data_IF_080147611856
#
_entry.id   IF_080147611856
#
_cell.length_a   1.000
_cell.length_b   1.000
_cell.length_c   1.000
_cell.angle_alpha   90.00
_cell.angle_beta   90.00
_cell.angle_gamma   90.00
#
_symmetry.space_group_name_H-M   'P 1'
#
loop_
_entity.id
_entity.type
_entity.pdbx_description
1 polymer ?
#
# COMPACT_ATOMS: atom_id res chain seq x y z
N UNK A 1 -14.58 48.03 -6.64
CA UNK A 1 -14.29 46.41 -6.65
C UNK A 1 -14.47 45.73 -5.17
N UNK A 2 -14.07 44.54 -5.81
CA UNK A 2 -14.30 43.46 -4.65
C UNK A 2 -13.08 42.48 -4.71
N UNK A 3 -12.97 42.47 -3.00
CA UNK A 3 -11.71 41.57 -2.58
C UNK A 3 -12.55 40.75 -1.84
N UNK A 4 -12.04 39.35 -1.94
CA UNK A 4 -12.03 38.16 -0.78
C UNK A 4 -10.81 37.97 -0.21
N UNK A 5 -10.37 38.06 0.68
CA UNK A 5 -9.12 36.51 1.27
C UNK A 5 -9.68 36.02 2.83
N UNK A 6 -8.56 35.06 2.85
CA UNK A 6 -8.54 34.59 4.40
C UNK A 6 -8.41 35.42 4.84
N UNK A 7 -8.32 36.11 5.97
CA UNK A 7 -8.08 36.34 7.30
C UNK A 7 -7.94 35.59 8.49
N UNK A 8 -6.89 35.16 8.48
CA UNK A 8 -6.25 33.86 9.40
C UNK A 8 -6.24 34.73 10.80
N UNK A 9 -7.16 34.31 11.65
CA UNK A 9 -6.84 34.47 13.19
C UNK A 9 -6.48 33.71 13.19
N UNK A 10 -5.22 33.76 13.93
CA UNK A 10 -4.19 32.93 14.40
C UNK A 10 -4.50 32.63 16.07
N UNK A 11 -5.01 31.75 16.73
CA UNK A 11 -4.82 31.67 17.92
C UNK A 11 -3.56 31.14 18.37
N UNK A 12 -2.57 31.78 19.42
CA UNK A 12 -1.45 31.55 19.36
C UNK A 12 -0.77 30.38 20.16
N UNK A 13 -1.72 29.33 20.16
CA UNK A 13 -1.12 27.69 20.07
C UNK A 13 -1.12 26.91 19.05
N UNK A 14 -1.71 27.25 17.85
CA UNK A 14 -1.29 26.96 16.37
C UNK A 14 -0.25 27.00 15.31
N UNK A 15 0.76 27.55 15.91
CA UNK A 15 1.82 28.30 15.39
C UNK A 15 3.15 26.74 14.00
N UNK A 16 2.15 25.81 14.68
CA UNK A 16 2.82 24.42 13.93
C UNK A 16 1.89 23.99 12.73
N UNK A 17 0.92 24.29 12.61
CA UNK A 17 -0.18 23.54 11.27
C UNK A 17 0.44 24.48 10.06
N UNK A 18 0.76 24.00 8.91
CA UNK A 18 1.08 24.28 7.57
C UNK A 18 0.03 25.35 6.81
N UNK A 19 -0.25 26.70 6.83
CA UNK A 19 -0.76 27.68 6.27
C UNK A 19 -1.41 27.01 5.18
N UNK A 20 -2.93 26.53 5.07
CA UNK A 20 -3.34 26.81 3.93
C UNK A 20 -3.81 27.96 3.10
N UNK A 21 -4.01 27.77 1.98
CA UNK A 21 -4.51 29.35 0.72
C UNK A 21 -5.88 29.71 1.40
N UNK A 22 -6.26 30.08 0.57
CA UNK A 22 -7.93 30.81 0.54
C UNK A 22 -8.23 29.71 -0.27
N UNK A 23 -7.86 29.55 -1.20
CA UNK A 23 -8.71 28.88 -2.76
C UNK A 23 -8.55 27.27 -2.38
N UNK A 24 -7.71 26.89 -1.30
CA UNK A 24 -7.60 25.40 -1.14
C UNK A 24 -8.47 24.83 -0.55
N UNK A 25 -9.17 25.64 0.06
CA UNK A 25 -10.45 25.39 0.70
C UNK A 25 -11.90 24.96 -0.58
N UNK A 26 -12.07 25.83 -1.51
CA UNK A 26 -12.94 25.66 -2.37
C UNK A 26 -13.09 24.81 -3.80
N UNK A 27 -13.81 24.06 -4.32
CA UNK A 27 -13.61 23.58 -5.43
C UNK A 27 -14.17 24.58 -6.54
N UNK A 28 -14.65 25.67 -6.40
CA UNK A 28 -15.31 26.72 -7.15
C UNK A 28 -15.68 27.84 -6.22
N UNK A 29 -15.95 28.95 -7.31
CA UNK A 29 -16.21 30.30 -6.48
C UNK A 29 -16.66 30.89 -7.29
N UNK A 30 -18.22 31.43 -7.36
CA UNK A 30 -19.00 32.06 -8.54
C UNK A 30 -19.37 33.56 -7.64
N UNK A 31 -19.52 34.80 -8.33
CA UNK A 31 -19.70 35.49 -8.02
C UNK A 31 -20.91 36.57 -9.53
N UNK A 32 -21.93 36.53 -8.68
CA UNK A 32 -23.22 36.98 -9.33
C UNK A 32 -23.12 38.95 -9.08
N UNK A 33 -23.07 39.62 -9.87
CA UNK A 33 -23.55 41.08 -9.88
C UNK A 33 -24.87 41.11 -10.65
N UNK A 34 -25.58 42.61 -10.47
CA UNK A 34 -26.52 42.57 -11.05
C UNK A 34 -26.74 42.58 -13.07
N UNK A 35 -27.56 41.87 -13.14
CA UNK A 35 -27.63 41.21 -14.78
C UNK A 35 -27.77 42.63 -15.55
N UNK A 36 -28.89 43.81 -15.08
CA UNK A 36 -29.43 44.61 -15.63
C UNK A 36 -28.28 45.95 -16.03
N UNK A 37 -27.58 45.72 -15.05
CA UNK A 37 -26.61 46.66 -14.62
C UNK A 37 -24.78 46.40 -15.98
N UNK A 38 -24.71 45.22 -15.61
CA UNK A 38 -23.45 44.61 -16.47
C UNK A 38 -23.76 43.64 -17.59
N UNK A 39 -24.89 43.54 -17.89
CA UNK A 39 -25.63 42.51 -19.12
C UNK A 39 -24.93 40.73 -19.23
N UNK A 40 -25.19 40.17 -20.08
CA UNK A 40 -25.23 38.89 -20.02
C UNK A 40 -23.85 37.92 -20.14
N UNK A 41 -22.51 38.86 -20.21
CA UNK A 41 -21.45 38.42 -20.20
C UNK A 41 -20.66 38.74 -19.11
N UNK A 42 -20.98 39.59 -18.86
CA UNK A 42 -19.94 40.36 -17.82
C UNK A 42 -20.50 40.30 -16.12
N UNK A 43 -21.92 39.86 -16.30
CA UNK A 43 -22.15 40.22 -14.79
C UNK A 43 -21.68 38.83 -13.81
N UNK A 44 -20.78 37.33 -14.67
CA UNK A 44 -20.80 36.23 -13.91
C UNK A 44 -19.21 36.46 -14.17
N UNK A 45 -19.07 36.04 -13.05
CA UNK A 45 -17.47 35.77 -12.88
C UNK A 45 -17.31 34.30 -11.72
N UNK A 46 -17.02 33.30 -12.43
CA UNK A 46 -16.78 32.26 -12.19
C UNK A 46 -15.27 31.46 -12.19
N UNK A 47 -14.48 30.49 -10.82
CA UNK A 47 -13.86 30.05 -11.18
C UNK A 47 -13.54 28.38 -10.37
N UNK A 48 -12.93 28.12 -11.06
CA UNK A 48 -13.05 26.08 -10.94
C UNK A 48 -11.56 25.64 -10.32
N UNK A 49 -11.29 24.94 -9.30
CA UNK A 49 -10.37 24.41 -9.13
C UNK A 49 -10.06 23.20 -9.83
N UNK A 50 -8.69 23.19 -10.67
CA UNK A 50 -7.95 22.41 -11.60
C UNK A 50 -6.93 22.03 -10.78
N UNK A 51 -6.33 20.24 -11.60
CA UNK A 51 -5.32 19.93 -10.98
C UNK A 51 -4.03 20.95 -10.84
N UNK A 52 -3.86 21.69 -11.86
CA UNK A 52 -2.57 22.88 -12.00
C UNK A 52 -3.28 23.87 -11.47
N UNK A 53 -4.02 23.96 -11.03
CA UNK A 53 -4.43 25.59 -10.12
C UNK A 53 -3.29 25.72 -9.35
N UNK A 54 -2.63 27.36 -9.39
CA UNK A 54 -1.87 27.89 -8.45
C UNK A 54 -2.90 27.89 -7.09
N UNK A 55 -2.23 27.79 -5.73
CA UNK A 55 -3.40 28.28 -4.33
C UNK A 55 -3.11 29.58 -4.42
N UNK A 56 -3.93 30.56 -4.29
CA UNK A 56 -4.16 31.60 -3.82
C UNK A 56 -4.97 32.56 -2.33
N UNK A 57 -4.68 33.31 -1.57
CA UNK A 57 -4.52 33.88 -0.39
C UNK A 57 -6.07 34.54 -0.54
N UNK A 58 -6.48 35.00 -1.91
CA UNK A 58 -7.57 35.84 -2.35
C UNK A 58 -8.00 35.74 -3.51
N UNK A 59 -8.91 36.57 -3.77
CA UNK A 59 -9.73 36.79 -5.44
C UNK A 59 -9.90 38.25 -5.54
N UNK A 60 -9.64 39.11 -6.35
CA UNK A 60 -10.25 40.18 -6.53
C UNK A 60 -10.71 40.83 -8.26
N UNK A 61 -11.49 40.91 -8.13
CA UNK A 61 -12.87 41.52 -9.04
C UNK A 61 -12.78 42.94 -9.70
N UNK A 62 -12.85 43.42 -10.79
CA UNK A 62 -13.04 44.83 -11.06
C UNK A 62 -13.72 44.62 -12.09
N UNK A 63 -14.74 45.48 -12.20
CA UNK A 63 -15.83 45.85 -12.78
C UNK A 63 -15.68 47.78 -13.28
N UNK A 64 -15.95 48.04 -14.19
CA UNK A 64 -16.58 49.70 -14.27
C UNK A 64 -18.01 49.90 -14.04
N UNK A 65 -18.25 51.10 -13.37
CA UNK A 65 -19.25 51.05 -12.36
C UNK A 65 -19.33 52.52 -11.56
N UNK A 66 -20.24 53.07 -11.93
CA UNK A 66 -20.37 54.70 -10.75
C UNK A 66 -21.59 54.51 -10.07
N UNK A 67 -22.68 53.58 -9.83
CA UNK A 67 -23.65 53.10 -8.79
C UNK A 67 -23.13 51.89 -7.62
N UNK A 68 -24.01 51.62 -6.81
CA UNK A 68 -23.66 50.74 -5.76
C UNK A 68 -24.59 49.84 -6.76
N UNK A 69 -23.76 48.26 -6.30
CA UNK A 69 -24.16 46.99 -7.01
C UNK A 69 -24.57 46.04 -6.00
N UNK A 70 -25.62 45.67 -6.38
CA UNK A 70 -25.92 43.68 -5.34
C UNK A 70 -25.06 42.81 -6.33
N UNK A 71 -24.18 41.91 -5.15
CA UNK A 71 -23.45 41.36 -5.59
C UNK A 71 -23.59 40.17 -4.76
N UNK A 72 -23.99 38.72 -5.27
CA UNK A 72 -24.22 37.29 -4.78
C UNK A 72 -22.79 36.94 -5.13
N UNK A 73 -22.30 35.96 -3.96
CA UNK A 73 -21.00 35.26 -4.01
C UNK A 73 -21.86 33.90 -3.36
N UNK A 74 -21.47 32.95 -4.39
CA UNK A 74 -21.21 31.78 -4.14
C UNK A 74 -19.98 30.97 -3.94
N UNK A 75 -19.87 30.38 -2.69
CA UNK A 75 -18.99 29.37 -2.29
C UNK A 75 -18.90 27.94 -2.63
N UNK A 76 -18.39 27.24 -3.44
CA UNK A 76 -18.79 25.65 -3.29
C UNK A 76 -17.30 24.86 -2.63
N UNK A 77 -17.49 24.32 -1.47
CA UNK A 77 -16.43 24.06 -0.32
C UNK A 77 -15.70 22.64 -1.08
N UNK A 78 -14.20 22.30 -1.22
CA UNK A 78 -14.01 21.11 -1.33
C UNK A 78 -13.46 20.07 -0.47
N UNK A 79 -15.17 19.25 -0.45
CA UNK A 79 -14.88 18.05 0.69
C UNK A 79 -14.12 16.83 0.53
N UNK A 80 -13.03 16.84 1.24
CA UNK A 80 -12.61 15.27 0.79
C UNK A 80 -12.29 14.81 2.05
N UNK A 81 -13.04 13.19 1.51
CA UNK A 81 -13.41 13.04 0.86
C UNK A 81 -14.94 13.28 0.59
N UNK A 82 -15.74 13.16 -1.26
CA UNK A 82 -16.47 13.88 -1.21
C UNK A 82 -17.51 13.41 -0.34
N UNK A 83 -18.65 14.79 -0.14
CA UNK A 83 -19.88 14.87 1.02
C UNK A 83 -20.81 15.00 -0.17
N UNK A 84 -21.89 14.72 0.22
CA UNK A 84 -23.34 14.97 -0.48
C UNK A 84 -24.51 15.26 0.37
N UNK A 85 -25.26 15.98 -0.44
CA UNK A 85 -26.54 16.52 0.45
C UNK A 85 -27.65 15.15 -0.06
N UNK A 86 -27.94 14.99 1.56
CA UNK A 86 -29.63 14.20 0.78
C UNK A 86 -30.54 14.98 0.34
N UNK A 87 -31.49 13.94 0.00
CA UNK A 87 -33.34 14.37 -0.05
C UNK A 87 -33.60 14.52 1.20
N UNK A 88 -34.45 15.72 1.12
CA UNK A 88 -34.87 16.02 2.49
C UNK A 88 -35.38 15.08 3.56
N UNK A 89 -36.44 14.24 2.84
CA UNK A 89 -36.97 12.83 3.34
C UNK A 89 -36.15 11.89 3.92
N UNK A 90 -34.85 11.50 2.92
CA UNK A 90 -33.94 10.75 3.63
C UNK A 90 -33.06 11.40 4.54
N UNK A 91 -32.61 12.61 4.74
CA UNK A 91 -32.29 13.29 5.13
C UNK A 91 -32.67 13.48 6.90
N UNK A 92 -33.73 13.83 6.89
CA UNK A 92 -35.19 13.56 8.34
C UNK A 92 -34.92 12.09 8.78
N UNK A 93 -35.00 11.15 7.85
CA UNK A 93 -35.30 9.88 8.16
C UNK A 93 -33.94 9.40 9.35
N UNK A 94 -32.47 9.60 8.25
CA UNK A 94 -31.27 9.08 9.33
C UNK A 94 -30.94 10.04 10.03
N UNK A 95 -31.19 11.41 10.44
CA UNK A 95 -30.71 12.92 11.10
C UNK A 95 -29.44 12.71 10.70
N UNK A 96 -29.43 12.87 8.91
CA UNK A 96 -27.92 13.87 8.12
C UNK A 96 -28.36 14.62 6.98
N UNK A 97 -28.09 16.12 7.39
CA UNK A 97 -28.30 16.62 6.37
C UNK A 97 -27.06 16.55 4.69
N UNK A 98 -25.69 16.37 5.40
CA UNK A 98 -24.36 16.30 4.12
C UNK A 98 -23.26 15.73 4.89
N UNK A 99 -22.75 14.47 4.12
CA UNK A 99 -22.17 13.27 4.69
C UNK A 99 -21.55 12.88 3.46
N UNK A 100 -20.51 11.83 3.71
CA UNK A 100 -19.61 11.06 2.57
C UNK A 100 -20.81 9.68 2.84
N UNK A 101 -20.38 9.29 1.14
CA UNK A 101 -21.82 8.10 1.14
C UNK A 101 -21.72 6.98 1.68
N UNK A 102 -20.40 6.24 2.30
CA UNK A 102 -19.86 5.15 3.18
C UNK A 102 -20.92 5.50 4.43
N UNK A 103 -20.62 7.04 4.65
CA UNK A 103 -21.12 7.33 6.52
C UNK A 103 -22.76 7.21 6.11
N UNK A 104 -23.46 7.81 4.84
CA UNK A 104 -24.66 7.54 4.64
C UNK A 104 -24.88 5.80 4.91
N UNK A 105 -24.61 5.20 3.78
CA UNK A 105 -24.94 3.94 3.76
C UNK A 105 -24.87 3.46 5.16
N UNK A 106 -23.86 3.47 6.17
CA UNK A 106 -23.90 3.05 6.91
C UNK A 106 -25.25 3.15 8.39
N UNK A 107 -25.48 4.68 8.47
CA UNK A 107 -26.37 5.11 8.48
C UNK A 107 -27.74 4.36 8.21
N UNK A 108 -27.87 4.21 6.94
CA UNK A 108 -29.48 3.36 6.57
C UNK A 108 -29.01 1.95 7.30
N UNK A 109 -27.92 1.73 7.34
CA UNK A 109 -27.70 0.14 7.43
C UNK A 109 -28.33 0.22 9.20
N UNK A 110 -27.55 1.25 10.15
CA UNK A 110 -28.24 1.43 11.49
C UNK A 110 -29.54 1.59 11.26
N UNK A 111 -30.15 2.12 10.80
CA UNK A 111 -31.47 2.24 10.74
C UNK A 111 -32.46 0.64 10.37
N UNK A 112 -31.70 0.09 9.51
CA UNK A 112 -32.48 -1.37 8.88
C UNK A 112 -32.31 -2.18 10.21
N UNK A 113 -31.10 -1.97 10.70
CA UNK A 113 -30.75 -3.01 11.98
C UNK A 113 -32.43 -2.90 12.79
N UNK A 114 -32.09 -1.37 13.38
CA UNK A 114 -32.62 -1.06 14.72
C UNK A 114 -34.37 -1.04 14.07
N UNK A 115 -34.56 -1.12 13.11
CA UNK A 115 -36.56 -0.96 12.96
C UNK A 115 -36.69 -3.10 12.64
N UNK A 116 -35.40 -3.60 12.24
CA UNK A 116 -35.61 -5.16 12.09
C UNK A 116 -36.06 -5.22 10.74
N UNK A 117 -35.50 -4.41 9.50
CA UNK A 117 -36.10 -4.21 8.31
C UNK A 117 -35.69 -5.49 7.76
N UNK A 118 -34.29 -5.96 7.80
CA UNK A 118 -33.97 -6.88 7.27
C UNK A 118 -34.59 -8.90 7.42
N UNK A 119 -34.89 -9.20 6.03
CA UNK A 119 -36.08 -10.49 6.14
C UNK A 119 -34.97 -11.59 7.07
N UNK A 120 -35.82 -12.32 7.63
CA UNK A 120 -35.30 -13.41 8.20
C UNK A 120 -34.73 -14.43 7.24
N UNK A 121 -35.66 -15.09 6.69
CA UNK A 121 -35.78 -15.78 5.88
C UNK A 121 -34.36 -15.88 5.23
N UNK A 122 -34.45 -14.35 4.22
CA UNK A 122 -33.80 -14.04 3.24
C UNK A 122 -33.07 -13.32 3.26
N UNK A 123 -31.55 -13.20 4.06
CA UNK A 123 -30.43 -12.28 4.58
C UNK A 123 -30.10 -10.72 3.77
N UNK A 124 -30.33 -11.37 2.46
CA UNK A 124 -30.04 -10.34 1.36
C UNK A 124 -31.14 -9.56 0.83
N UNK A 125 -32.21 -9.56 1.44
CA UNK A 125 -33.30 -8.56 0.89
C UNK A 125 -33.69 -7.52 2.56
N UNK A 126 -34.27 -6.54 2.24
CA UNK A 126 -34.73 -5.86 3.39
C UNK A 126 -35.83 -5.31 3.02
N UNK A 127 -36.92 -5.76 3.87
CA UNK A 127 -38.24 -4.97 3.51
C UNK A 127 -38.50 -3.82 4.59
N UNK A 128 -38.90 -2.95 3.05
CA UNK A 128 -39.35 -1.21 3.45
C UNK A 128 -40.07 -1.06 4.34
N UNK A 129 -39.83 -0.57 5.05
CA UNK A 129 -41.48 -0.23 5.73
C UNK A 129 -42.08 0.98 5.21
N UNK A 130 -42.50 2.24 5.88
CA UNK A 130 -43.48 2.75 5.65
C UNK A 130 -42.75 4.14 4.56
N UNK A 131 -41.76 4.28 5.50
CA UNK A 131 -40.75 5.30 5.10
C UNK A 131 -39.67 4.91 4.00
N UNK A 132 -39.02 3.96 3.97
CA UNK A 132 -38.27 3.63 3.15
C UNK A 132 -39.07 3.16 1.68
N UNK A 133 -40.24 2.94 1.76
CA UNK A 133 -41.21 2.48 0.61
C UNK A 133 -41.53 4.04 0.18
N UNK A 134 -41.58 4.79 0.91
CA UNK A 134 -41.51 6.22 0.37
C UNK A 134 -40.49 7.08 -0.45
N UNK A 135 -39.50 6.50 0.13
CA UNK A 135 -38.45 7.18 -0.21
C UNK A 135 -37.65 6.78 -1.58
N UNK A 136 -37.46 5.18 -1.42
CA UNK A 136 -36.89 4.23 -2.46
C UNK A 136 -37.94 3.22 -3.74
N UNK A 137 -39.48 3.68 -3.54
CA UNK A 137 -40.70 3.59 -3.76
C UNK A 137 -40.40 2.24 -4.42
N UNK A 138 -40.19 1.56 -3.47
CA UNK A 138 -39.95 -0.31 -3.31
C UNK A 138 -40.65 -0.64 -1.87
N UNK A 139 -41.35 -1.67 -2.12
CA UNK A 139 -41.48 -2.42 -0.74
C UNK A 139 -40.20 -3.72 -0.47
N UNK A 140 -40.28 -4.04 -1.32
CA UNK A 140 -38.99 -4.87 -1.11
C UNK A 140 -37.36 -4.84 -2.10
N UNK A 141 -36.08 -4.71 -1.26
CA UNK A 141 -35.05 -4.58 -1.47
C UNK A 141 -33.59 -5.14 -1.34
N UNK A 142 -32.83 -5.59 -2.25
CA UNK A 142 -31.66 -6.59 -1.73
C UNK A 142 -31.11 -4.87 -1.52
N UNK A 143 -29.48 -5.42 -0.30
CA UNK A 143 -28.63 -4.90 -0.03
C UNK A 143 -27.60 -4.36 -0.86
N UNK A 144 -27.14 -5.30 -2.16
CA UNK A 144 -26.80 -4.82 -3.49
C UNK A 144 -27.40 -3.45 -4.38
N UNK A 145 -28.61 -3.22 -3.93
CA UNK A 145 -28.84 -2.36 -4.94
C UNK A 145 -29.73 -0.80 -3.83
N UNK A 146 -28.86 -0.65 -2.62
CA UNK A 146 -28.31 0.07 -2.10
C UNK A 146 -27.65 1.38 -2.47
N UNK A 147 -26.43 0.94 -3.11
CA UNK A 147 -25.67 2.31 -3.25
C UNK A 147 -26.44 3.06 -4.76
N UNK A 148 -26.73 2.14 -6.04
CA UNK A 148 -27.62 2.33 -6.85
C UNK A 148 -28.94 3.36 -6.81
N UNK A 149 -29.65 2.66 -5.95
CA UNK A 149 -30.72 3.69 -5.27
C UNK A 149 -30.80 4.87 -4.74
N UNK A 150 -29.26 4.83 -3.73
CA UNK A 150 -29.07 6.17 -3.02
C UNK A 150 -28.73 7.19 -3.79
N UNK A 151 -27.53 6.75 -5.17
CA UNK A 151 -27.27 7.77 -5.71
C UNK A 151 -28.28 8.74 -6.70
N UNK A 152 -29.67 8.15 -6.26
CA UNK A 152 -30.61 9.36 -7.27
C UNK A 152 -30.88 9.85 -6.53
N UNK A 153 -30.92 9.88 -4.99
CA UNK A 153 -30.79 10.68 -3.45
C UNK A 153 -30.02 11.32 -3.05
N UNK A 154 -29.01 11.65 -3.77
CA UNK A 154 -27.58 11.82 -3.43
C UNK A 154 -27.50 13.41 -4.17
N UNK A 155 -27.41 14.52 -3.76
CA UNK A 155 -26.78 15.87 -4.46
C UNK A 155 -25.89 16.37 -3.99
N UNK A 156 -25.04 17.44 -5.24
CA UNK A 156 -24.11 17.78 -4.14
C UNK A 156 -24.47 19.16 -3.30
N UNK A 157 -23.38 18.76 -2.32
CA UNK A 157 -23.68 19.98 -1.55
C UNK A 157 -23.70 21.24 -1.82
N UNK A 158 -24.67 21.83 -0.76
CA UNK A 158 -25.23 23.47 -0.91
C UNK A 158 -24.04 24.16 -1.08
N UNK A 159 -23.87 24.90 -1.79
CA UNK A 159 -22.88 26.51 -1.47
C UNK A 159 -22.81 27.45 -0.58
N UNK A 160 -22.34 28.14 -0.19
CA UNK A 160 -22.23 28.93 0.67
C UNK A 160 -22.52 30.06 0.23
N UNK A 161 -23.95 30.84 0.18
CA UNK A 161 -24.21 31.81 -0.49
C UNK A 161 -24.11 32.93 1.03
N UNK A 162 -23.12 34.19 -0.04
CA UNK A 162 -23.49 35.48 0.61
C UNK A 162 -23.52 36.42 -0.36
N UNK A 163 -24.68 37.16 0.06
CA UNK A 163 -25.21 38.58 -0.35
C UNK A 163 -24.58 39.76 0.25
N UNK A 164 -24.18 40.70 -0.93
CA UNK A 164 -23.11 41.54 -0.45
C UNK A 164 -23.32 42.76 -1.45
N UNK A 165 -23.41 44.40 -1.21
CA UNK A 165 -23.86 45.18 -2.16
C UNK A 165 -22.37 46.29 -2.12
N UNK A 166 -21.72 46.61 -3.12
CA UNK A 166 -20.84 47.42 -3.16
C UNK A 166 -21.37 48.71 -3.08
N UNK A 167 -20.55 48.90 -2.61
CA UNK A 167 -21.23 50.90 -2.25
C UNK A 167 -20.37 51.60 -2.77
N UNK A 168 -20.38 52.95 -3.27
CA UNK A 168 -19.44 53.59 -4.70
C UNK A 168 -19.14 55.07 -3.88
N UNK A 169 -19.83 55.03 -2.51
CA UNK A 169 -19.94 56.10 -1.47
C UNK A 169 -18.23 56.19 -0.92
N UNK A 170 -17.60 57.95 -1.16
CA UNK A 170 -16.36 58.04 -0.59
C UNK A 170 -16.45 57.74 1.24
N UNK A 171 -17.59 57.90 1.64
CA UNK A 171 -17.62 57.94 3.36
C UNK A 171 -17.95 56.32 3.61
N UNK A 172 -17.59 55.19 2.85
CA UNK A 172 -18.51 54.14 3.14
C UNK A 172 -17.07 53.23 2.63
N UNK A 173 -15.99 53.75 2.21
CA UNK A 173 -14.46 52.90 1.90
C UNK A 173 -13.73 52.08 2.65
N UNK A 174 -14.54 51.66 3.60
CA UNK A 174 -13.58 50.88 4.95
C UNK A 174 -14.36 49.43 5.31
N UNK A 175 -15.63 49.10 4.78
CA UNK A 175 -16.65 48.17 5.17
C UNK A 175 -15.92 46.57 5.22
N UNK A 176 -15.33 46.18 5.71
CA UNK A 176 -14.61 44.61 5.45
C UNK A 176 -15.71 43.90 5.97
N UNK A 177 -16.66 42.87 5.41
CA UNK A 177 -17.62 41.95 6.01
C UNK A 177 -16.77 40.72 6.26
N UNK A 178 -16.74 40.12 7.39
CA UNK A 178 -15.92 38.77 7.98
C UNK A 178 -17.27 37.96 8.44
N UNK A 179 -17.15 36.64 7.59
CA UNK A 179 -17.58 35.56 7.75
C UNK A 179 -16.75 34.59 8.49
N UNK A 180 -16.91 33.96 9.06
CA UNK A 180 -16.67 32.04 9.43
C UNK A 180 -17.53 31.50 9.28
N UNK A 181 -16.19 30.76 8.50
CA UNK A 181 -16.96 29.13 7.57
C UNK A 181 -16.17 27.88 8.19
N UNK A 182 -17.35 27.12 9.11
CA UNK A 182 -15.99 25.94 9.46
C UNK A 182 -15.86 25.18 8.21
N UNK A 183 -14.25 24.68 8.32
CA UNK A 183 -13.82 23.73 6.82
C UNK A 183 -13.27 22.85 7.80
N UNK A 184 -13.58 21.23 7.91
CA UNK A 184 -13.13 20.26 7.78
C UNK A 184 -11.38 20.35 7.01
N UNK A 185 -10.87 20.01 8.04
CA UNK A 185 -9.06 19.86 7.54
C UNK A 185 -8.61 18.28 7.54
N UNK A 186 -7.79 17.90 6.68
CA UNK A 186 -6.96 16.59 6.71
C UNK A 186 -6.35 16.68 8.12
N UNK A 187 -6.23 15.56 8.59
CA UNK A 187 -5.78 15.34 9.66
C UNK A 187 -4.29 14.87 9.56
N UNK A 188 -3.66 15.68 10.12
CA UNK A 188 -2.17 15.87 10.09
C UNK A 188 -1.48 14.90 10.38
N UNK A 189 -2.28 13.54 11.06
CA UNK A 189 -1.58 12.31 11.86
C UNK A 189 -1.21 11.33 10.09
N UNK A 190 -2.40 11.70 8.98
CA UNK A 190 -1.70 10.79 7.54
C UNK A 190 -1.06 11.38 7.19
N UNK A 191 -0.77 12.82 7.14
CA UNK A 191 1.16 12.78 6.35
C UNK A 191 1.90 12.35 7.51
N UNK A 192 1.86 12.65 9.06
CA UNK A 192 2.97 11.72 9.95
C UNK A 192 3.11 10.22 9.74
N UNK A 193 1.91 9.62 9.31
CA UNK A 193 2.19 7.85 8.90
C UNK A 193 2.47 7.54 7.99
N UNK A 194 2.50 8.07 6.91
CA UNK A 194 2.80 8.30 5.58
C UNK A 194 4.20 8.71 5.24
N UNK A 195 5.10 9.39 5.90
CA UNK A 195 6.43 9.68 6.61
C UNK A 195 6.85 8.89 7.06
N UNK A 196 6.54 8.22 7.97
CA UNK A 196 7.08 7.03 8.55
C UNK A 196 6.75 5.33 7.71
N UNK A 197 5.79 5.33 7.04
CA UNK A 197 5.88 4.34 6.45
C UNK A 197 6.75 4.16 5.16
N UNK A 198 6.92 5.20 4.44
CA UNK A 198 7.84 5.42 3.60
C UNK A 198 9.27 5.59 4.10
N UNK A 199 9.16 5.64 5.45
CA UNK A 199 10.87 5.93 6.18
C UNK A 199 11.52 4.27 6.12
N UNK A 200 12.07 4.16 4.92
CA UNK A 200 12.94 2.99 4.92
C UNK A 200 14.44 3.23 5.13
N UNK A 201 14.99 4.49 5.62
CA UNK A 201 16.43 5.15 5.97
C UNK A 201 16.82 4.19 6.75
N UNK A 202 16.24 3.10 7.94
CA UNK A 202 17.24 2.50 8.97
C UNK A 202 17.26 1.04 7.79
N UNK A 203 16.81 0.75 6.84
CA UNK A 203 16.92 -0.60 6.26
C UNK A 203 18.13 -1.71 5.88
N UNK A 204 18.79 -0.41 5.35
CA UNK A 204 19.87 -0.12 4.54
C UNK A 204 21.00 -0.38 5.52
N UNK A 205 21.28 0.53 6.91
CA UNK A 205 22.45 0.42 7.77
C UNK A 205 22.19 -1.06 8.44
N UNK A 206 20.85 -1.28 8.80
CA UNK A 206 20.52 -2.93 9.13
C UNK A 206 21.25 -3.71 8.40
N UNK A 207 20.44 -3.90 6.93
CA UNK A 207 21.60 -4.62 5.83
C UNK A 207 22.92 -5.11 6.10
N UNK A 208 23.48 -3.68 6.02
CA UNK A 208 24.64 -3.26 6.03
C UNK A 208 25.34 -4.22 7.34
N UNK A 209 24.55 -3.67 8.42
CA UNK A 209 25.25 -4.08 9.75
C UNK A 209 25.04 -5.93 9.90
N UNK A 210 23.96 -6.64 9.12
CA UNK A 210 24.01 -7.81 9.76
C UNK A 210 24.78 -8.76 8.50
N UNK A 211 25.46 -8.28 6.94
CA UNK A 211 26.17 -8.84 6.72
C UNK A 211 28.06 -8.52 7.25
N UNK A 212 28.18 -8.01 8.39
CA UNK A 212 28.88 -7.62 8.85
C UNK A 212 28.91 -8.93 9.98
N UNK A 213 27.94 -8.84 10.96
CA UNK A 213 27.57 -9.99 11.54
C UNK A 213 28.10 -11.43 10.79
N UNK A 214 27.39 -11.12 9.35
CA UNK A 214 27.88 -13.01 9.06
C UNK A 214 29.34 -13.22 8.84
N UNK A 215 29.86 -12.21 8.24
CA UNK A 215 31.60 -12.21 8.14
C UNK A 215 32.01 -12.60 9.80
N UNK A 216 31.85 -11.39 10.61
CA UNK A 216 32.54 -12.00 11.61
C UNK A 216 32.36 -13.28 12.09
N UNK A 217 30.85 -14.02 11.97
CA UNK A 217 30.47 -15.39 11.97
C UNK A 217 31.23 -16.23 11.49
N UNK A 218 31.64 -16.21 10.06
CA UNK A 218 32.50 -16.99 9.39
C UNK A 218 34.03 -16.79 9.70
N UNK A 219 34.47 -15.53 10.15
CA UNK A 219 35.68 -15.49 10.42
C UNK A 219 36.16 -16.34 12.07
N UNK A 220 35.04 -16.37 12.87
CA UNK A 220 34.84 -16.56 13.76
C UNK A 220 35.52 -18.27 14.13
N UNK A 221 34.21 -18.91 13.15
CA UNK A 221 34.40 -19.79 12.75
C UNK A 221 35.62 -21.02 11.88
N UNK A 222 36.22 -20.32 10.99
CA UNK A 222 37.30 -20.81 10.48
C UNK A 222 38.41 -20.20 11.66
N UNK A 223 38.61 -19.38 12.84
CA UNK A 223 39.65 -19.12 13.76
C UNK A 223 39.00 -20.61 14.88
N UNK A 224 38.16 -20.58 14.81
CA UNK A 224 37.91 -22.21 15.95
C UNK A 224 38.28 -23.33 14.89
N UNK A 225 38.21 -23.42 13.85
CA UNK A 225 38.78 -24.58 13.52
C UNK A 225 40.05 -24.84 13.59
N UNK A 226 40.82 -23.77 13.50
CA UNK A 226 42.32 -23.69 13.19
C UNK A 226 42.55 -23.43 14.38
N UNK A 227 42.34 -23.12 15.47
CA UNK A 227 42.75 -23.35 17.01
C UNK A 227 42.46 -24.45 17.85
N UNK A 228 41.41 -25.46 17.14
CA UNK A 228 40.64 -27.01 17.30
C UNK A 228 41.86 -27.89 17.05
N UNK A 229 42.49 -27.68 15.77
CA UNK A 229 43.62 -28.08 14.80
C UNK A 229 44.73 -27.54 16.13
N UNK A 230 45.18 -26.68 16.66
CA UNK A 230 46.22 -26.85 17.09
C UNK A 230 46.37 -27.32 18.62
N UNK A 231 45.00 -27.03 18.75
CA UNK A 231 45.01 -27.53 20.37
C UNK A 231 45.05 -29.27 20.32
N UNK A 232 44.54 -29.97 19.18
CA UNK A 232 44.83 -31.48 19.05
C UNK A 232 46.34 -31.60 18.74
N UNK A 233 46.87 -30.78 18.22
CA UNK A 233 48.01 -31.08 17.28
C UNK A 233 49.03 -31.33 19.02
N UNK A 234 49.18 -30.04 20.10
CA UNK A 234 49.45 -30.39 20.90
C UNK A 234 49.12 -30.62 22.23
N UNK A 235 47.85 -31.47 22.15
CA UNK A 235 47.57 -32.53 23.18
C UNK A 235 48.04 -34.16 23.10
N UNK A 236 47.98 -34.25 21.97
CA UNK A 236 48.84 -36.04 21.77
C UNK A 236 49.58 -35.92 20.23
N UNK A 237 50.70 -34.59 19.76
CA UNK A 237 51.30 -34.96 18.11
C UNK A 237 51.42 -35.90 17.66
N UNK A 238 51.45 -37.23 18.37
CA UNK A 238 52.01 -38.62 17.35
C UNK A 238 50.40 -39.22 17.31
N UNK A 239 49.00 -39.24 17.88
CA UNK A 239 48.14 -39.55 17.18
C UNK A 239 47.49 -38.69 16.50
N UNK A 240 47.69 -37.32 16.42
CA UNK A 240 47.27 -36.63 15.85
C UNK A 240 48.05 -36.62 14.28
N UNK A 241 49.13 -36.68 14.43
CA UNK A 241 49.80 -36.93 12.77
C UNK A 241 49.71 -38.35 12.03
N UNK A 242 49.29 -39.10 12.76
CA UNK A 242 48.70 -40.34 12.25
C UNK A 242 47.29 -40.70 11.44
N UNK A 243 46.13 -39.73 12.43
CA UNK A 243 45.08 -39.26 11.88
C UNK A 243 44.87 -38.74 10.74
N UNK A 244 46.08 -37.21 10.74
CA UNK A 244 46.17 -36.27 10.02
C UNK A 244 46.73 -36.63 8.48
N UNK A 245 47.48 -37.90 8.52
CA UNK A 245 48.07 -38.21 7.19
C UNK A 245 46.67 -39.28 6.47
N UNK A 246 45.90 -40.12 7.65
CA UNK A 246 45.06 -40.74 7.10
C UNK A 246 43.96 -39.88 6.26
N UNK A 247 43.53 -38.69 7.25
CA UNK A 247 42.70 -38.01 6.71
C UNK A 247 42.88 -36.99 5.38
N UNK A 248 44.38 -36.80 5.34
CA UNK A 248 44.92 -35.99 3.68
C UNK A 248 44.88 -37.40 2.70
N UNK A 249 45.27 -38.27 3.09
CA UNK A 249 45.16 -39.45 2.42
C UNK A 249 43.88 -39.55 1.45
N UNK A 250 42.63 -39.69 2.19
CA UNK A 250 41.19 -39.57 2.18
C UNK A 250 41.20 -38.76 1.01
N UNK A 251 41.08 -37.79 1.59
CA UNK A 251 41.03 -36.25 1.10
C UNK A 251 41.31 -36.43 -0.82
N UNK A 252 42.25 -36.91 -0.89
CA UNK A 252 42.95 -36.94 -1.75
C UNK A 252 42.68 -37.99 -2.80
N UNK A 253 42.30 -39.46 -2.38
CA UNK A 253 41.76 -40.38 -2.88
C UNK A 253 39.96 -39.56 -3.46
N UNK A 254 39.47 -39.21 -2.74
CA UNK A 254 38.08 -38.70 -2.85
C UNK A 254 38.56 -37.56 -4.18
N UNK A 255 39.47 -36.24 -3.50
CA UNK A 255 39.17 -35.33 -5.00
C UNK A 255 39.96 -35.98 -6.79
N UNK A 256 40.70 -37.67 -6.21
CA UNK A 256 41.15 -37.71 -7.38
C UNK A 256 40.67 -39.33 -8.08
N UNK A 257 39.46 -39.23 -7.31
CA UNK A 257 38.91 -40.29 -7.46
C UNK A 257 39.55 -42.09 -7.48
N UNK A 258 40.71 -41.96 -6.66
CA UNK A 258 41.03 -42.72 -6.97
C UNK A 258 40.59 -44.14 -5.32
N UNK A 259 40.76 -45.49 -6.45
CA UNK A 259 39.76 -46.16 -5.48
C UNK A 259 40.95 -47.65 -5.02
N UNK A 260 40.69 -48.30 -4.11
CA UNK A 260 41.78 -49.10 -3.18
C UNK A 260 42.38 -48.41 -2.45
N UNK A 261 42.94 -49.67 -2.03
CA UNK A 261 44.32 -49.37 -0.70
C UNK A 261 45.29 -49.95 -1.60
N UNK A 262 46.55 -50.31 -2.53
CA UNK A 262 47.37 -50.81 -2.83
C UNK A 262 48.28 -51.29 -1.98
N UNK A 263 48.35 -50.82 -0.83
CA UNK A 263 48.94 -51.58 0.48
C UNK A 263 48.36 -52.65 1.55
N UNK A 264 46.90 -52.25 1.23
CA UNK A 264 45.99 -53.46 1.82
C UNK A 264 46.02 -55.04 1.03
N UNK A 265 45.87 -54.25 -0.29
CA UNK A 265 45.87 -55.08 -1.47
C UNK A 265 46.93 -56.14 -1.30
N UNK A 266 48.28 -55.71 -1.05
CA UNK A 266 49.35 -56.34 -1.15
C UNK A 266 49.27 -57.48 -0.07
N UNK A 267 48.83 -57.53 0.89
CA UNK A 267 48.34 -58.04 2.05
C UNK A 267 47.68 -59.79 2.33
N UNK A 268 47.72 -60.68 2.01
CA UNK A 268 47.39 -62.01 1.83
C UNK A 268 45.37 -61.88 2.88
N UNK A 269 45.65 -61.45 4.03
CA UNK A 269 44.85 -60.82 4.67
C UNK A 269 43.32 -60.11 4.11
N UNK A 270 43.62 -59.56 3.14
CA UNK A 270 43.06 -58.90 2.09
C UNK A 270 42.21 -59.89 1.68
N UNK A 271 42.78 -60.89 1.02
CA UNK A 271 41.87 -61.93 0.27
C UNK A 271 41.00 -63.36 0.94
N UNK A 272 41.20 -63.28 2.57
CA UNK A 272 40.55 -63.46 2.95
C UNK A 272 38.49 -62.60 3.52
N UNK A 273 38.81 -62.35 2.93
CA UNK A 273 37.23 -61.63 2.93
C UNK A 273 36.38 -62.22 2.46
N UNK A 274 34.92 -62.07 2.65
CA UNK A 274 33.68 -63.25 2.78
C UNK A 274 33.06 -62.87 0.77
N UNK A 275 33.87 -61.61 -0.01
CA UNK A 275 33.77 -61.75 -1.29
C UNK A 275 34.51 -62.27 -1.92
N UNK A 276 35.80 -62.92 -1.52
CA UNK A 276 37.22 -63.62 -2.19
C UNK A 276 36.28 -64.72 -3.03
N UNK A 277 35.79 -65.62 -2.50
CA UNK A 277 35.17 -66.61 -2.58
C UNK A 277 34.55 -66.36 -4.13
N UNK A 278 33.39 -65.26 -4.12
CA UNK A 278 32.00 -64.70 -5.09
C UNK A 278 32.92 -64.22 -6.27
N UNK A 279 34.20 -63.09 -6.21
CA UNK A 279 34.58 -62.55 -6.66
C UNK A 279 35.78 -63.59 -8.17
N UNK A 280 36.13 -64.73 -7.17
CA UNK A 280 37.08 -65.52 -8.13
C UNK A 280 35.97 -66.41 -8.97
N UNK A 281 34.43 -66.50 -8.50
CA UNK A 281 33.68 -67.11 -9.20
C UNK A 281 33.42 -66.34 -10.41
N UNK A 282 33.24 -65.49 -10.48
CA UNK A 282 32.96 -64.39 -11.46
C UNK A 282 33.79 -63.66 -12.11
N UNK A 283 34.90 -63.79 -11.75
CA UNK A 283 36.28 -63.94 -12.51
C UNK A 283 36.60 -64.92 -13.56
N UNK A 284 36.44 -66.57 -12.71
CA UNK A 284 36.55 -67.54 -13.82
C UNK A 284 35.22 -67.46 -15.00
N UNK A 285 33.79 -66.72 -14.77
CA UNK A 285 33.23 -66.64 -15.71
C UNK A 285 33.76 -65.70 -16.67
N UNK A 286 34.07 -64.85 -16.65
CA UNK A 286 34.55 -63.34 -17.70
C UNK A 286 35.43 -64.34 -18.43
N UNK A 287 36.81 -64.94 -17.36
CA UNK A 287 37.62 -65.67 -18.45
C UNK A 287 37.37 -66.66 -19.33
N UNK A 288 36.61 -67.44 -18.44
CA UNK A 288 36.02 -68.49 -19.84
C UNK A 288 35.47 -67.81 -20.83
N UNK A 289 34.66 -66.92 -20.80
CA UNK A 289 33.74 -66.13 -21.76
C UNK A 289 34.96 -65.74 -22.73
N UNK A 290 35.61 -65.11 -22.33
CA UNK A 290 37.22 -64.39 -23.25
C UNK A 290 37.41 -65.82 -24.20
N UNK A 291 37.70 -67.13 -23.51
CA UNK A 291 38.79 -67.79 -24.10
C UNK A 291 37.87 -68.15 -25.07
N UNK A 292 36.16 -68.70 -24.46
CA UNK A 292 35.47 -68.77 -25.44
C UNK A 292 35.42 -67.90 -26.82
N UNK A 293 35.36 -66.75 -26.96
CA UNK A 293 35.24 -65.67 -27.85
C UNK A 293 36.80 -65.70 -28.28
N UNK A 294 37.57 -65.75 -27.83
CA UNK A 294 39.28 -66.14 -28.50
C UNK A 294 38.86 -67.12 -29.71
N UNK A 295 38.51 -68.17 -29.32
CA UNK A 295 38.57 -69.18 -29.73
C UNK A 295 37.51 -69.74 -30.84
N UNK A 296 36.62 -69.18 -30.60
CA UNK A 296 35.27 -68.72 -31.43
C UNK A 296 36.03 -68.05 -33.07
N UNK A 297 36.63 -66.96 -32.56
CA UNK A 297 37.60 -65.78 -33.41
C UNK A 297 38.12 -66.50 -34.03
N UNK A 298 39.05 -67.18 -33.54
CA UNK A 298 40.54 -68.05 -34.30
C UNK A 298 40.24 -69.17 -35.27
N UNK A 299 38.71 -70.25 -34.93
CA UNK A 299 37.96 -70.96 -35.53
C UNK A 299 37.09 -70.29 -36.43
N UNK A 300 36.78 -68.95 -36.91
CA UNK A 300 36.47 -68.63 -38.01
C UNK A 300 34.25 -68.86 -37.38
N UNK A 301 34.15 -68.85 -36.59
CA UNK A 301 32.41 -69.74 -36.57
C UNK A 301 31.95 -68.36 -36.03
N UNK A 302 31.13 -67.43 -36.99
CA UNK A 302 30.47 -66.29 -37.36
C UNK A 302 29.17 -66.89 -36.41
N UNK A 303 28.91 -66.87 -35.22
CA UNK A 303 27.43 -67.20 -34.55
C UNK A 303 26.73 -66.03 -35.55
N UNK A 304 25.73 -66.08 -36.24
CA UNK A 304 24.26 -64.88 -36.50
C UNK A 304 23.51 -65.46 -35.49
#
# INVERSE_FOLDING_TARGET
SLTFALQTAVSKYEATKQKRKFSSFFKSLVIELDKDLYGPDNHLVEWHRTATTQETDGFQVKRPGDVGVRCTVLLMLDYQPPQFKLDPRLARMLGIHTQTRPVIIQALWQYVKTHKLQDPHEREFINCDKYLQQIFETQRMKFSEIPQRLHALLMPPEPIIINHVISVDPNDQKKTACYDIDVEVDDTLKTQMNSFLLSTASQQEIAGLDNKIHETIETINQLKTQREFMLSFARDPQGFINDWLQSQCRDLKTMTDVVGNPEEERRAEFYYQPWAQEAVCRYFYSKVQQRRQELEQALGIRNT
#
